data_IF_980942273506
#
_entry.id   IF_980942273506
#
_cell.length_a   1.000
_cell.length_b   1.000
_cell.length_c   1.000
_cell.angle_alpha   90.00
_cell.angle_beta   90.00
_cell.angle_gamma   90.00
#
_symmetry.space_group_name_H-M   'P 1'
#
loop_
_entity.id
_entity.type
_entity.pdbx_description
1 polymer ?
#
# COMPACT_ATOMS: atom_id res chain seq x y z
N UNK A 1 7.08 -3.62 7.23
CA UNK A 1 7.42 -2.92 6.78
C UNK A 1 8.59 -1.73 6.78
N UNK A 2 9.64 -1.59 5.93
CA UNK A 2 11.15 -1.14 6.51
C UNK A 2 11.92 -1.27 4.88
N UNK A 3 12.21 -0.18 4.83
CA UNK A 3 13.18 -0.27 3.27
C UNK A 3 14.43 -0.83 3.53
N UNK A 4 14.41 -1.62 2.98
CA UNK A 4 15.72 -2.29 2.93
C UNK A 4 16.22 -2.98 1.35
N UNK A 5 17.74 -2.44 1.09
CA UNK A 5 18.22 -2.72 0.06
C UNK A 5 18.18 -4.25 0.20
N UNK A 6 17.53 -5.34 -0.54
CA UNK A 6 17.51 -6.44 -0.74
C UNK A 6 16.63 -6.58 -2.03
N UNK A 7 16.97 -7.78 -3.14
CA UNK A 7 16.75 -7.97 -3.87
C UNK A 7 15.11 -8.48 -4.40
N UNK A 8 14.68 -8.01 -5.23
CA UNK A 8 12.93 -8.66 -5.10
C UNK A 8 12.79 -10.05 -5.03
N UNK A 9 13.89 -10.30 -5.67
CA UNK A 9 13.73 -12.11 -6.07
C UNK A 9 14.72 -12.81 -5.51
N UNK A 10 14.51 -12.72 -4.09
CA UNK A 10 15.01 -13.32 -2.60
C UNK A 10 14.06 -14.07 -2.23
N UNK A 11 14.28 -15.42 -1.75
CA UNK A 11 13.41 -16.67 -2.02
C UNK A 11 12.48 -16.89 -0.86
N UNK A 12 12.30 -15.53 -0.28
CA UNK A 12 11.93 -15.20 1.05
C UNK A 12 10.66 -14.28 0.86
N UNK A 13 10.66 -13.40 -0.74
CA UNK A 13 9.72 -12.11 -0.34
C UNK A 13 8.51 -12.12 -1.17
N UNK A 14 7.55 -13.68 -1.00
CA UNK A 14 6.52 -13.69 -2.08
C UNK A 14 6.01 -14.90 -1.62
N UNK A 15 5.74 -15.06 -0.02
CA UNK A 15 5.09 -16.79 0.57
C UNK A 15 3.81 -16.19 1.39
N UNK A 16 2.99 -17.22 1.07
CA UNK A 16 1.37 -16.67 1.77
C UNK A 16 1.28 -16.62 3.04
N UNK A 17 2.65 -16.85 3.68
CA UNK A 17 2.59 -15.79 4.79
C UNK A 17 3.47 -14.92 5.43
N UNK A 18 3.61 -14.19 3.98
CA UNK A 18 4.62 -12.79 4.54
C UNK A 18 5.57 -12.91 3.67
N UNK A 19 6.04 -11.85 3.16
CA UNK A 19 7.47 -11.87 2.53
C UNK A 19 8.40 -10.82 3.25
N UNK A 20 9.61 -10.79 3.05
CA UNK A 20 10.49 -9.80 3.22
C UNK A 20 10.11 -8.51 2.81
N UNK A 21 10.89 -7.74 3.67
CA UNK A 21 10.92 -6.29 3.10
C UNK A 21 11.98 -6.00 2.45
N UNK A 22 11.75 -5.10 1.36
CA UNK A 22 12.13 -5.06 -0.17
C UNK A 22 12.55 -3.00 0.10
N UNK A 23 12.65 -2.21 -0.58
CA UNK A 23 12.87 -0.97 -1.34
C UNK A 23 11.50 -0.23 -0.49
N UNK A 24 11.07 -0.19 -1.39
CA UNK A 24 9.46 0.83 -0.90
C UNK A 24 8.15 -0.26 0.50
N UNK A 25 7.98 0.80 0.77
CA UNK A 25 7.21 1.14 2.21
C UNK A 25 5.46 2.17 1.49
N UNK A 26 4.58 1.37 1.42
CA UNK A 26 3.15 2.04 1.46
C UNK A 26 2.46 0.92 1.99
N UNK A 27 1.96 1.92 3.24
CA UNK A 27 1.25 1.12 4.11
C UNK A 27 -0.23 1.83 3.29
N UNK A 28 -0.62 1.37 2.61
CA UNK A 28 -2.20 1.74 1.67
C UNK A 28 -2.61 0.09 1.59
N UNK A 29 -3.73 -0.59 1.29
CA UNK A 29 -4.81 -1.78 1.25
C UNK A 29 -5.56 -0.64 0.24
N UNK A 30 -6.37 -1.88 -0.55
CA UNK A 30 -8.13 -1.73 -1.41
C UNK A 30 -8.14 -2.78 -1.03
N UNK A 31 -9.77 -3.13 -0.30
CA UNK A 31 -10.50 -4.13 0.42
C UNK A 31 -11.50 -4.13 -0.91
N UNK A 32 -12.08 -5.80 -1.46
CA UNK A 32 -13.59 -5.51 -1.94
C UNK A 32 -13.90 -6.13 -0.97
N UNK A 33 -15.44 -5.37 -1.03
CA UNK A 33 -16.41 -6.18 0.34
C UNK A 33 -17.05 -7.47 -0.70
N UNK A 34 -18.26 -8.11 0.30
CA UNK A 34 -18.99 -8.95 -0.39
C UNK A 34 -19.95 -8.44 -1.03
N UNK A 35 -20.56 -7.43 -1.08
CA UNK A 35 -21.19 -6.64 -2.34
C UNK A 35 -20.50 -5.86 -3.44
N UNK A 36 -19.51 -6.65 -3.53
CA UNK A 36 -18.54 -5.91 -4.77
C UNK A 36 -17.77 -4.70 -4.69
N UNK A 37 -18.67 -3.75 -3.59
CA UNK A 37 -18.16 -2.28 -3.48
C UNK A 37 -16.23 -2.51 -2.94
N UNK A 38 -15.37 -1.08 -2.90
CA UNK A 38 -14.35 -0.97 -2.69
C UNK A 38 -13.56 0.02 -1.86
N UNK A 39 -13.30 -0.22 -0.82
CA UNK A 39 -13.09 0.50 -0.05
C UNK A 39 -11.38 0.46 0.04
N UNK A 40 -10.51 2.04 0.29
CA UNK A 40 -9.32 1.45 0.82
C UNK A 40 -8.86 2.12 2.35
N UNK A 41 -7.85 1.96 2.86
CA UNK A 41 -7.05 2.29 4.15
C UNK A 41 -6.03 2.44 3.72
N UNK A 42 -5.52 3.98 4.36
CA UNK A 42 -3.96 4.22 4.01
C UNK A 42 -3.75 4.96 5.93
N UNK A 43 -2.78 4.07 5.96
CA UNK A 43 -2.32 4.82 7.63
C UNK A 43 -0.80 5.92 7.23
N UNK A 44 -0.94 6.99 7.55
CA UNK A 44 0.39 8.04 7.41
C UNK A 44 0.82 7.95 8.44
N UNK A 45 1.97 6.97 8.18
CA UNK A 45 2.68 6.46 9.31
C UNK A 45 4.01 6.40 8.49
N UNK A 46 5.67 6.43 9.10
CA UNK A 46 6.42 6.49 8.29
C UNK A 46 7.49 5.56 9.11
N UNK A 47 7.68 5.39 10.25
CA UNK A 47 7.78 4.38 11.33
C UNK A 47 7.95 2.60 10.71
N UNK A 48 8.98 1.73 11.39
CA UNK A 48 8.69 0.12 11.36
C UNK A 48 7.85 -0.05 11.52
N UNK A 49 7.06 -0.90 10.82
CA UNK A 49 5.63 -1.12 10.99
C UNK A 49 5.73 -2.77 10.65
N UNK A 50 4.86 -3.67 10.76
CA UNK A 50 4.17 -4.76 10.73
C UNK A 50 2.88 -4.56 10.57
N UNK A 51 2.45 -5.27 9.31
CA UNK A 51 1.45 -5.69 8.90
C UNK A 51 0.81 -6.98 9.25
N UNK A 52 0.06 -7.61 10.13
CA UNK A 52 -0.51 -8.56 9.48
C UNK A 52 -1.88 -9.16 9.01
N UNK A 53 -2.23 -9.32 8.24
CA UNK A 53 -3.58 -9.84 7.70
C UNK A 53 -4.09 -10.87 8.25
N UNK A 54 -5.06 -11.34 8.26
CA UNK A 54 -5.65 -12.06 9.00
C UNK A 54 -7.15 -12.35 8.03
N UNK A 55 -7.90 -13.17 7.67
CA UNK A 55 -9.17 -13.34 6.82
C UNK A 55 -10.32 -12.74 6.84
N UNK A 56 -10.59 -12.09 8.00
CA UNK A 56 -11.44 -10.88 8.77
C UNK A 56 -10.80 -9.36 9.44
N UNK A 57 -9.35 -9.20 9.58
CA UNK A 57 -8.92 -8.55 10.19
C UNK A 57 -7.44 -8.10 9.83
N UNK A 58 -7.13 -6.76 10.36
CA UNK A 58 -5.89 -6.50 9.74
C UNK A 58 -5.59 -5.71 10.78
N UNK A 59 -3.76 -6.02 11.01
CA UNK A 59 -3.60 -5.70 12.33
C UNK A 59 -2.39 -4.80 11.98
N UNK A 60 -2.14 -3.36 12.30
CA UNK A 60 -0.89 -2.91 12.07
C UNK A 60 0.06 -2.38 13.48
N UNK A 61 0.90 -2.74 13.57
CA UNK A 61 1.79 -2.51 14.44
C UNK A 61 2.85 -1.64 14.27
N UNK A 62 3.03 -0.32 14.65
CA UNK A 62 3.86 0.72 14.03
C UNK A 62 4.85 0.41 15.54
N UNK A 63 6.50 0.87 15.31
CA UNK A 63 7.37 1.09 15.97
C UNK A 63 7.52 2.73 17.22
N UNK A 64 6.52 3.69 16.00
CA UNK A 64 6.47 4.66 16.74
C UNK A 64 5.30 5.62 15.76
N UNK A 65 5.28 6.58 16.11
CA UNK A 65 4.70 8.03 15.17
C UNK A 65 2.71 7.88 16.13
N UNK A 66 2.41 8.48 14.68
CA UNK A 66 0.89 8.63 15.38
C UNK A 66 0.01 7.32 14.26
N UNK A 67 -1.10 7.52 14.95
CA UNK A 67 -2.43 6.86 14.27
C UNK A 67 -3.11 7.19 14.17
N UNK A 68 -2.57 8.23 12.19
CA UNK A 68 -3.51 9.07 11.19
C UNK A 68 -3.80 7.70 10.33
N UNK A 69 -4.89 7.75 10.30
CA UNK A 69 -5.82 7.03 9.77
C UNK A 69 -6.78 7.49 8.61
N UNK A 70 -6.64 7.51 7.05
CA UNK A 70 -7.45 7.65 6.43
C UNK A 70 -8.26 6.60 5.74
N UNK A 71 -9.59 6.50 5.22
CA UNK A 71 -10.42 5.81 4.98
C UNK A 71 -10.96 6.46 3.67
N UNK A 72 -10.96 5.66 2.59
CA UNK A 72 -11.73 6.15 1.55
C UNK A 72 -12.57 5.16 0.47
N UNK A 73 -13.99 5.92 0.38
CA UNK A 73 -14.99 5.06 0.29
C UNK A 73 -14.95 4.45 -1.15
N UNK A 74 -14.34 4.65 -2.16
CA UNK A 74 -14.99 4.33 -3.31
C UNK A 74 -16.11 4.84 -4.17
N UNK A 75 -16.71 3.82 -4.37
CA UNK A 75 -17.03 2.16 -4.53
C UNK A 75 -16.59 1.55 -5.53
N UNK A 76 -15.98 2.05 -6.69
CA UNK A 76 -15.27 1.34 -7.89
C UNK A 76 -13.43 1.69 -7.57
N UNK A 77 -12.72 0.15 -7.60
CA UNK A 77 -11.24 0.16 -7.23
C UNK A 77 -10.80 1.75 -7.91
N UNK A 78 -10.98 2.36 -9.05
CA UNK A 78 -10.60 3.26 -9.94
C UNK A 78 -10.69 4.78 -9.04
N UNK A 79 -11.71 4.67 -8.33
CA UNK A 79 -12.19 6.15 -7.36
C UNK A 79 -11.95 5.94 -5.97
N UNK A 80 -11.06 4.76 -5.42
CA UNK A 80 -10.43 4.22 -4.29
C UNK A 80 -9.39 4.91 -4.80
N UNK A 81 -8.48 4.27 -5.57
CA UNK A 81 -7.00 5.18 -6.19
C UNK A 81 -6.93 6.41 -5.98
N UNK A 82 -8.10 7.11 -7.26
CA UNK A 82 -8.40 8.46 -7.27
C UNK A 82 -8.16 9.54 -6.02
N UNK A 83 -9.16 9.01 -4.97
CA UNK A 83 -9.35 9.28 -3.68
C UNK A 83 -7.79 9.45 -3.22
N UNK A 84 -7.35 8.42 -2.61
CA UNK A 84 -6.17 8.01 -2.43
C UNK A 84 -4.92 9.06 -2.90
N UNK A 85 -4.43 8.86 -4.09
CA UNK A 85 -3.71 10.30 -5.30
C UNK A 85 -3.73 11.43 -4.62
N UNK A 86 -5.50 11.96 -4.23
CA UNK A 86 -5.91 13.27 -4.30
C UNK A 86 -5.35 13.73 -3.20
N UNK A 87 -5.12 12.55 -1.96
CA UNK A 87 -4.60 12.77 -0.82
C UNK A 87 -3.23 12.90 -0.70
N UNK A 88 -2.17 11.79 -1.25
CA UNK A 88 -0.65 11.65 -1.22
C UNK A 88 0.00 12.26 -2.36
N UNK A 89 -0.72 12.53 -3.16
CA UNK A 89 -0.35 13.22 -4.79
C UNK A 89 -0.29 12.78 -6.07
N UNK A 90 -1.18 13.45 -7.09
CA UNK A 90 -1.23 12.85 -8.33
C UNK A 90 0.04 12.63 -9.36
N UNK A 91 -0.08 11.22 -9.82
CA UNK A 91 1.43 10.85 -10.71
C UNK A 91 1.43 12.32 -11.41
N UNK A 92 3.16 12.24 -11.44
CA UNK A 92 3.32 13.01 -12.29
C UNK A 92 3.51 12.45 -13.74
N UNK A 93 2.91 13.98 -14.98
CA UNK A 93 3.14 13.48 -16.35
C UNK A 93 4.44 13.23 -16.72
N UNK A 94 4.95 11.71 -17.21
CA UNK A 94 6.62 11.64 -17.57
C UNK A 94 6.03 12.39 -18.86
N UNK A 95 7.80 12.72 -19.41
CA UNK A 95 7.66 13.51 -21.08
C UNK A 95 7.77 12.03 -22.12
N UNK A 96 7.27 12.25 -23.04
CA UNK A 96 6.65 11.58 -24.04
C UNK A 96 8.05 9.88 -24.49
N UNK A 97 9.07 10.82 -24.13
CA UNK A 97 10.39 9.37 -24.54
C UNK A 97 10.50 8.84 -23.50
N UNK A 98 10.27 8.71 -22.53
CA UNK A 98 10.32 7.78 -21.15
C UNK A 98 8.77 6.67 -21.22
N UNK A 99 7.87 6.80 -22.20
CA UNK A 99 7.33 5.71 -22.84
C UNK A 99 7.98 4.94 -24.30
N UNK A 100 9.43 5.75 -24.26
CA UNK A 100 9.84 4.35 -25.07
C UNK A 100 10.62 3.11 -24.65
N UNK A 101 11.81 2.76 -25.45
CA UNK A 101 12.51 1.32 -25.00
C UNK A 101 13.13 1.86 -24.08
N UNK A 102 13.27 0.57 -23.37
CA UNK A 102 14.37 1.06 -22.22
C UNK A 102 15.42 -0.37 -21.47
#
# INVERSE_FOLDING_TARGET
MWSRDQPSDHGHVHQPKGGDNVYGVHPFYVRRETQGAHHGVFLLNSNAMEVVAQKQTITWRSTGGILDLFVFLGPEPKTVVSQYTSLVGRSTMPPYWALGYH
#
